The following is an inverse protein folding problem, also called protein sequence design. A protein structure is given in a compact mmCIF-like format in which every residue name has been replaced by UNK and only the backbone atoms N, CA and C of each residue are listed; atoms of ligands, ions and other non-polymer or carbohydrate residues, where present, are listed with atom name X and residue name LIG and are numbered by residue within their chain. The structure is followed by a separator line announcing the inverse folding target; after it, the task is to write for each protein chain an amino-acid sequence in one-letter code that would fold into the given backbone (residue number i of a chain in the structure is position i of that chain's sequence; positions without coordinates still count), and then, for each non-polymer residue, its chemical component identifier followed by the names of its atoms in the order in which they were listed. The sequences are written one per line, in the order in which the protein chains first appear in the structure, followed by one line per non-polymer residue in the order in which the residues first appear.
data_IF_524465507659
#
_entry.id   IF_524465507659
#
_cell.length_a   1.000
_cell.length_b   1.000
_cell.length_c   1.000
_cell.angle_alpha   90.00
_cell.angle_beta   90.00
_cell.angle_gamma   90.00
#
_symmetry.space_group_name_H-M   'P 1'
#
loop_
_entity.id
_entity.type
_entity.pdbx_description
1 polymer ?
#
# COMPACT_ATOMS: atom_id res chain seq x y z
N UNK A 1 -29.65 18.85 0.25
CA UNK A 1 -29.16 18.43 1.67
C UNK A 1 -28.21 17.64 1.23
N UNK A 2 -26.71 17.98 1.23
CA UNK A 2 -25.56 17.24 0.88
C UNK A 2 -24.90 16.52 2.45
N UNK A 3 -25.40 15.27 2.23
CA UNK A 3 -25.38 14.24 3.17
C UNK A 3 -23.39 13.83 2.96
N UNK A 4 -22.75 14.99 3.63
CA UNK A 4 -21.16 14.67 3.41
C UNK A 4 -21.25 14.19 5.22
N UNK A 5 -21.60 12.81 5.34
CA UNK A 5 -21.31 12.34 5.79
C UNK A 5 -19.61 11.64 6.10
N UNK A 6 -18.94 12.99 6.96
CA UNK A 6 -17.42 12.70 7.05
C UNK A 6 -16.85 11.33 6.79
N UNK A 7 -16.89 10.69 5.69
CA UNK A 7 -16.23 9.52 4.89
C UNK A 7 -14.64 9.78 5.68
N UNK A 8 -14.72 9.14 6.91
CA UNK A 8 -13.52 9.32 7.98
C UNK A 8 -12.54 7.98 7.49
N UNK A 9 -11.65 8.31 6.17
CA UNK A 9 -11.04 7.17 5.52
C UNK A 9 -9.54 7.85 6.37
N UNK A 10 -8.85 6.99 7.26
CA UNK A 10 -7.34 7.26 7.74
C UNK A 10 -6.60 7.98 6.66
N UNK A 11 -6.17 8.97 6.78
CA UNK A 11 -5.08 9.42 6.32
C UNK A 11 -3.47 8.61 6.23
N UNK A 12 -2.85 8.59 4.93
CA UNK A 12 -2.38 7.86 4.46
C UNK A 12 -0.94 8.91 3.80
N UNK A 13 0.54 7.42 3.87
CA UNK A 13 1.42 8.34 3.17
C UNK A 13 1.54 8.01 1.64
N UNK A 14 2.11 9.14 0.88
CA UNK A 14 2.05 9.09 -0.45
C UNK A 14 3.66 8.49 -1.21
N UNK A 15 3.23 7.27 -1.88
CA UNK A 15 4.47 6.92 -2.32
C UNK A 15 4.51 7.29 -4.05
N UNK A 16 5.40 7.28 -4.48
CA UNK A 16 6.01 7.67 -5.66
C UNK A 16 6.20 5.75 -6.14
N UNK A 17 6.14 5.82 -7.67
CA UNK A 17 5.70 4.31 -7.88
C UNK A 17 6.91 4.60 -9.20
N UNK A 18 8.14 3.57 -9.34
CA UNK A 18 9.07 3.44 -9.87
C UNK A 18 9.06 2.46 -10.76
N UNK A 19 9.07 2.01 -11.55
CA UNK A 19 8.52 1.10 -13.03
C UNK A 19 10.24 0.92 -13.56
N UNK A 20 10.30 -0.35 -13.96
CA UNK A 20 11.25 -0.41 -14.85
C UNK A 20 10.72 0.09 -16.85
N UNK A 21 11.73 0.89 -16.46
CA UNK A 21 11.43 1.60 -18.26
C UNK A 21 11.45 0.25 -19.61
N UNK A 22 12.04 -0.82 -19.00
CA UNK A 22 12.41 -1.77 -20.20
C UNK A 22 11.63 -2.58 -20.24
N UNK A 23 10.61 -3.07 -19.58
CA UNK A 23 9.82 -4.33 -19.38
C UNK A 23 8.66 -4.04 -19.73
N UNK A 24 8.15 -3.06 -20.07
CA UNK A 24 6.60 -2.94 -20.01
C UNK A 24 5.84 -3.16 -19.05
N UNK A 25 4.51 -3.14 -19.18
CA UNK A 25 3.60 -3.74 -17.64
C UNK A 25 3.76 -5.35 -17.35
N UNK A 26 4.60 -5.71 -16.78
CA UNK A 26 4.95 -7.14 -16.00
C UNK A 26 3.79 -7.27 -14.73
N UNK A 27 2.86 -6.53 -14.47
CA UNK A 27 2.20 -6.51 -13.38
C UNK A 27 0.71 -7.18 -14.13
N UNK A 28 0.92 -7.39 -15.59
CA UNK A 28 -0.34 -7.83 -15.87
C UNK A 28 -1.68 -6.91 -15.65
N UNK A 29 -1.45 -5.41 -15.61
CA UNK A 29 -2.98 -4.60 -15.30
C UNK A 29 -3.46 -4.42 -13.75
N UNK A 30 -2.11 -4.54 -12.63
CA UNK A 30 -2.11 -4.65 -11.71
C UNK A 30 -2.12 -2.89 -10.98
N UNK A 31 -2.24 -2.78 -9.62
CA UNK A 31 -2.65 -1.64 -9.27
C UNK A 31 -1.33 -0.25 -9.85
N UNK A 32 -0.09 -0.79 -9.66
CA UNK A 32 0.92 -0.01 -10.23
C UNK A 32 1.25 0.27 -11.64
N UNK A 33 0.44 -0.68 -12.79
CA UNK A 33 0.62 -0.46 -14.15
C UNK A 33 0.59 0.58 -14.66
N UNK A 34 -0.47 1.49 -14.26
CA UNK A 34 -1.14 3.18 -14.53
C UNK A 34 -0.32 4.34 -13.36
N UNK A 35 -0.61 3.86 -12.45
CA UNK A 35 -0.71 4.95 -11.21
C UNK A 35 0.75 5.28 -10.93
N UNK A 36 1.43 6.31 -10.92
CA UNK A 36 2.56 7.35 -10.55
C UNK A 36 2.70 7.68 -8.80
N UNK A 37 1.68 7.48 -8.37
CA UNK A 37 1.37 7.59 -6.91
C UNK A 37 0.86 6.71 -6.40
N UNK A 38 0.96 6.09 -5.24
CA UNK A 38 0.25 5.12 -3.93
C UNK A 38 -0.02 5.74 -3.02
N UNK A 39 -1.49 5.65 -2.35
CA UNK A 39 -1.48 6.17 -0.55
C UNK A 39 -1.27 4.64 -0.36
N UNK A 40 -0.45 4.62 0.94
CA UNK A 40 0.00 3.68 2.30
C UNK A 40 -1.04 4.51 3.19
N UNK A 41 -1.95 3.07 3.53
CA UNK A 41 -2.79 3.58 4.40
C UNK A 41 -2.82 2.80 5.89
N UNK A 42 -1.89 1.73 5.72
CA UNK A 42 -1.75 0.01 6.96
C UNK A 42 -0.94 -0.39 6.70
N UNK A 43 -1.17 -1.16 7.53
CA UNK A 43 -0.43 -2.60 7.48
C UNK A 43 -1.02 -3.73 8.18
N UNK A 44 -0.52 -4.47 7.47
CA UNK A 44 -1.14 -6.13 7.37
C UNK A 44 -0.03 -7.30 7.94
N UNK A 45 0.29 -7.21 9.28
CA UNK A 45 1.23 -8.09 9.48
C UNK A 45 0.63 -9.58 9.79
N UNK A 46 0.76 -10.39 8.75
CA UNK A 46 0.16 -11.58 8.70
C UNK A 46 1.30 -12.64 9.76
N UNK A 47 2.62 -12.06 10.00
CA UNK A 47 3.20 -13.08 11.12
C UNK A 47 2.70 -13.35 12.45
N UNK A 48 1.73 -12.47 12.77
CA UNK A 48 1.14 -11.91 13.98
C UNK A 48 -0.09 -12.79 14.26
N UNK A 49 -0.87 -12.87 13.08
CA UNK A 49 -2.12 -13.17 12.86
C UNK A 49 -2.37 -13.66 11.85
N UNK A 50 -3.14 -15.26 11.40
CA UNK A 50 -3.58 -15.83 10.34
C UNK A 50 -4.50 -15.06 9.23
N UNK A 51 -5.85 -14.38 10.14
CA UNK A 51 -6.89 -12.92 9.49
C UNK A 51 -6.14 -11.76 9.35
N UNK A 52 -4.95 -11.83 9.36
CA UNK A 52 -4.63 -10.19 9.21
C UNK A 52 -5.40 -9.40 8.94
N UNK A 53 -5.99 -8.02 9.78
CA UNK A 53 -6.54 -6.97 9.72
C UNK A 53 -5.65 -5.88 9.14
N UNK A 54 -5.73 -5.06 8.05
CA UNK A 54 -5.09 -3.86 7.99
C UNK A 54 -5.19 -3.37 9.34
N UNK A 55 -4.37 -2.43 9.64
CA UNK A 55 -4.07 -1.87 10.86
C UNK A 55 -3.90 -0.47 9.93
N UNK A 56 -4.47 1.18 10.62
CA UNK A 56 -3.71 1.80 10.41
C UNK A 56 -2.37 2.41 10.60
N UNK A 57 -1.79 2.91 9.82
CA UNK A 57 -0.25 3.98 10.33
C UNK A 57 -0.40 4.34 11.71
N UNK A 58 1.00 4.02 12.18
CA UNK A 58 1.05 4.78 13.77
C UNK A 58 0.86 5.89 13.47
N UNK A 59 0.52 6.55 15.08
CA UNK A 59 0.40 8.13 15.24
C UNK A 59 1.45 8.78 14.78
N UNK A 60 1.44 9.83 13.66
CA UNK A 60 2.78 10.51 13.19
C UNK A 60 3.15 10.37 11.80
N UNK A 61 2.51 8.69 11.37
CA UNK A 61 2.91 8.29 9.83
C UNK A 61 2.03 8.83 9.22
N UNK A 62 0.73 9.69 9.67
CA UNK A 62 0.10 11.09 8.93
C UNK A 62 0.16 11.72 7.59
N UNK A 63 0.57 11.68 6.75
CA UNK A 63 1.29 12.53 5.73
C UNK A 63 -0.97 12.70 5.48
N UNK A 64 -0.80 14.51 5.57
CA UNK A 64 -2.05 14.48 4.74
C UNK A 64 -2.51 14.17 3.52
N UNK A 65 -3.63 13.45 3.85
CA UNK A 65 -4.48 13.01 2.71
C UNK A 65 -4.42 14.05 1.84
N UNK A 66 -3.63 14.79 1.42
CA UNK A 66 -3.30 15.87 0.31
C UNK A 66 -4.77 14.82 -0.93
N UNK A 67 -5.88 15.50 -0.95
CA UNK A 67 -6.36 16.06 -2.02
C UNK A 67 -5.24 16.35 -2.97
N UNK A 68 -4.97 15.92 -3.66
CA UNK A 68 -4.08 16.22 -4.45
C UNK A 68 -5.09 16.85 -5.94
N UNK A 69 -4.74 18.52 -5.79
CA UNK A 69 -5.25 18.55 -6.75
C UNK A 69 -4.08 19.27 -8.43
N UNK A 70 -4.48 17.84 -9.09
CA UNK A 70 -3.25 18.19 -10.02
C UNK A 70 -4.34 18.58 -11.24
N UNK A 71 -4.81 19.57 -11.84
CA UNK A 71 -5.37 19.81 -12.79
C UNK A 71 -6.92 20.24 -12.43
N UNK A 72 -7.19 20.32 -11.25
CA UNK A 72 -8.85 20.86 -10.70
C UNK A 72 -9.22 19.58 -10.55
N UNK A 73 -9.44 18.49 -10.77
CA UNK A 73 -10.03 17.04 -10.43
C UNK A 73 -9.64 16.61 -9.53
N UNK A 74 -10.47 15.78 -8.25
CA UNK A 74 -10.02 15.21 -7.65
C UNK A 74 -9.86 13.87 -7.39
N UNK A 75 -8.21 13.57 -7.65
CA UNK A 75 -8.15 12.08 -8.34
C UNK A 75 -7.39 11.57 -6.59
N UNK A 76 -8.33 10.24 -6.08
CA UNK A 76 -8.12 9.18 -5.38
C UNK A 76 -7.12 8.47 -5.68
N UNK A 77 -5.83 8.60 -4.75
CA UNK A 77 -4.62 7.91 -5.29
C UNK A 77 -4.81 6.40 -4.82
N UNK A 78 -4.87 5.30 -5.58
CA UNK A 78 -5.09 4.00 -5.07
C UNK A 78 -4.50 3.96 -4.33
N UNK A 79 -4.85 3.51 -3.30
CA UNK A 79 -4.58 2.32 -2.05
C UNK A 79 -3.75 1.47 -1.41
N UNK A 80 -2.89 1.14 -0.80
CA UNK A 80 -1.94 0.30 -0.52
C UNK A 80 -1.76 0.10 1.07
N UNK A 81 -1.34 -0.98 1.36
CA UNK A 81 -0.84 -1.20 2.79
C UNK A 81 0.10 -2.34 2.91
N UNK A 82 1.75 -1.93 3.61
CA UNK A 82 2.26 -3.04 3.65
C UNK A 82 2.03 -4.19 4.25
N UNK A 83 2.07 -5.14 3.75
CA UNK A 83 2.30 -6.88 3.62
C UNK A 83 3.28 -7.07 4.39
N UNK A 84 3.33 -8.14 5.55
CA UNK A 84 4.36 -8.74 6.26
C UNK A 84 4.25 -10.38 6.29
N UNK A 85 5.31 -10.68 5.78
CA UNK A 85 4.70 -12.59 5.67
C UNK A 85 5.83 -12.94 6.27
N UNK A 86 6.05 -14.27 7.04
CA UNK A 86 7.09 -15.09 7.01
C UNK A 86 7.08 -15.70 5.46
N UNK A 87 8.40 -15.82 4.98
CA UNK A 87 8.81 -16.24 3.61
C UNK A 87 9.42 -17.71 4.01
N UNK A 88 9.08 -18.68 3.24
CA UNK A 88 9.91 -19.81 3.76
C UNK A 88 11.63 -20.05 3.76
N UNK A 89 12.10 -18.86 2.95
CA UNK A 89 13.42 -19.24 2.45
C UNK A 89 13.75 -17.88 3.04
N UNK A 90 13.38 -16.51 3.87
CA UNK A 90 14.10 -15.34 4.10
C UNK A 90 13.70 -15.46 5.55
N UNK A 91 15.17 -15.54 6.22
CA UNK A 91 15.40 -15.28 7.68
C UNK A 91 14.51 -13.85 8.08
N UNK A 92 13.78 -13.58 8.95
CA UNK A 92 12.91 -12.72 9.56
C UNK A 92 11.47 -12.39 8.21
N UNK A 93 11.17 -11.32 8.41
CA UNK A 93 9.48 -10.83 7.73
C UNK A 93 10.07 -10.14 6.28
N UNK A 94 9.21 -10.56 5.09
CA UNK A 94 9.33 -9.91 4.16
C UNK A 94 8.28 -9.07 3.98
N UNK A 95 8.29 -7.61 3.51
CA UNK A 95 7.71 -6.44 3.13
C UNK A 95 6.97 -6.25 1.91
N UNK A 96 6.26 -6.21 1.35
CA UNK A 96 5.90 -5.74 0.01
C UNK A 96 3.99 -4.69 0.24
N UNK A 97 4.17 -3.90 -0.55
CA UNK A 97 3.35 -3.28 -0.78
C UNK A 97 1.77 -4.11 -1.28
N UNK A 98 0.70 -3.93 -1.00
CA UNK A 98 -0.45 -4.51 -1.63
C UNK A 98 -1.60 -3.67 -1.47
N UNK A 99 -2.38 -4.06 -3.04
CA UNK A 99 -3.50 -3.07 -3.13
C UNK A 99 -4.79 -3.46 -1.91
N UNK A 100 -5.67 -2.24 -1.36
CA UNK A 100 -6.09 -2.22 -0.59
C UNK A 100 -7.29 -0.95 -0.97
N UNK A 101 -8.65 -1.58 -0.58
CA UNK A 101 -9.90 -0.91 -0.90
C UNK A 101 -10.88 -0.72 0.69
N UNK A 102 -11.10 0.68 0.61
CA UNK A 102 -12.07 1.36 1.51
C UNK A 102 -13.57 0.20 1.77
N UNK A 103 -13.74 -0.45 2.71
CA UNK A 103 -15.18 -1.05 2.68
C UNK A 103 -15.53 0.03 3.39
N UNK A 104 -16.83 0.87 3.12
CA UNK A 104 -17.26 1.85 3.85
C UNK A 104 -18.71 0.99 4.95
N UNK A 105 -19.38 -0.08 5.18
CA UNK A 105 -19.99 -0.80 5.23
C UNK A 105 -19.42 -1.57 6.70
N UNK A 106 -17.75 -1.59 6.76
CA UNK A 106 -17.52 -2.19 7.74
C UNK A 106 -16.54 -1.45 8.23
N UNK A 107 -16.50 -0.53 7.48
CA UNK A 107 -15.63 1.04 7.79
C UNK A 107 -13.99 0.40 8.57
N UNK A 108 -13.36 -0.09 7.39
CA UNK A 108 -12.06 -0.74 7.59
C UNK A 108 -11.56 -0.71 5.87
N UNK A 109 -10.50 -0.93 5.89
CA UNK A 109 -9.72 -1.47 4.69
C UNK A 109 -9.66 -3.11 4.49
N UNK A 110 -9.81 -3.54 3.18
CA UNK A 110 -9.70 -5.32 2.85
C UNK A 110 -8.68 -5.01 1.28
N UNK A 111 -7.84 -6.37 1.38
CA UNK A 111 -7.37 -6.52 -0.19
C UNK A 111 -8.42 -6.45 -0.83
N UNK A 112 -8.39 -5.81 -2.02
CA UNK A 112 -8.42 -5.81 -3.46
C UNK A 112 -8.81 -6.85 -4.28
N UNK A 113 -7.16 -8.00 -3.75
CA UNK A 113 -7.29 -9.16 -4.37
C UNK A 113 -7.57 -10.38 -3.16
N UNK A 114 -8.78 -10.07 -2.59
CA UNK A 114 -8.70 -11.07 -1.38
C UNK A 114 -9.07 -12.48 -2.21
N UNK A 115 -8.37 -13.48 -1.29
CA UNK A 115 -8.39 -14.96 -1.97
C UNK A 115 -7.47 -15.67 -3.00
N UNK A 116 -6.79 -14.32 -3.30
CA UNK A 116 -6.01 -14.43 -4.36
C UNK A 116 -4.25 -14.31 -4.26
N UNK A 117 -2.84 -15.09 -5.05
CA UNK A 117 -1.95 -14.86 -4.97
C UNK A 117 -1.62 -13.68 -5.73
N UNK A 118 -1.14 -12.63 -4.89
CA UNK A 118 -0.30 -11.48 -5.94
C UNK A 118 0.43 -11.48 -5.97
N UNK A 119 1.82 -11.30 -6.84
CA UNK A 119 3.37 -11.33 -7.11
C UNK A 119 3.96 -10.10 -7.12
N UNK A 120 4.71 -9.93 -7.26
CA UNK A 120 5.77 -8.82 -7.52
C UNK A 120 5.92 -8.68 -9.05
N UNK A 121 5.28 -7.52 -9.56
CA UNK A 121 5.06 -7.94 -10.91
C UNK A 121 6.60 -6.34 -11.57
N UNK A 122 7.65 -6.35 -10.79
CA UNK A 122 8.66 -5.62 -11.25
C UNK A 122 8.73 -3.71 -10.90
N UNK A 123 7.44 -3.47 -10.06
CA UNK A 123 7.56 -1.93 -9.59
C UNK A 123 7.42 -1.93 -8.16
N UNK A 124 8.31 -1.11 -8.25
CA UNK A 124 8.68 -0.23 -6.37
C UNK A 124 7.98 0.66 -6.55
N UNK A 125 7.79 0.80 -5.14
CA UNK A 125 6.71 2.63 -4.63
C UNK A 125 7.94 2.75 -3.23
N UNK A 126 7.91 4.20 -2.90
CA UNK A 126 8.75 4.58 -2.07
C UNK A 126 8.68 6.07 -1.89
N UNK A 127 9.53 6.73 -0.61
CA UNK A 127 9.31 8.42 -0.65
C UNK A 127 10.77 8.83 0.24
N UNK A 128 10.94 9.92 0.13
CA UNK A 128 11.72 10.93 0.80
C UNK A 128 11.29 10.78 2.16
N UNK A 129 9.95 10.52 2.85
CA UNK A 129 9.61 10.79 4.13
C UNK A 129 10.16 9.50 5.37
N UNK A 130 11.13 9.85 5.81
CA UNK A 130 11.35 9.08 7.08
C UNK A 130 10.53 7.96 7.78
N UNK A 131 9.38 8.70 7.61
CA UNK A 131 8.05 7.64 8.04
C UNK A 131 8.44 6.32 7.31
N UNK A 132 8.57 6.11 6.53
CA UNK A 132 8.35 4.73 5.81
C UNK A 132 9.03 3.90 5.90
N UNK A 133 10.70 4.52 6.30
CA UNK A 133 11.73 4.48 6.89
C UNK A 133 11.48 3.62 7.91
N UNK A 134 10.89 4.71 9.42
CA UNK A 134 10.39 4.49 10.68
C UNK A 134 9.68 2.87 10.85
N UNK A 135 8.56 2.95 9.82
CA UNK A 135 7.61 1.96 9.61
C UNK A 135 8.51 0.48 9.31
N UNK A 136 9.10 0.75 8.39
CA UNK A 136 10.02 -0.67 8.01
C UNK A 136 10.98 -1.27 9.05
N UNK A 137 11.93 -0.19 9.58
CA UNK A 137 12.24 -0.43 10.80
C UNK A 137 11.72 -1.21 11.64
N UNK A 138 10.97 -0.50 12.18
CA UNK A 138 9.76 -0.97 13.03
C UNK A 138 9.47 -2.68 12.99
N UNK A 139 9.15 -2.98 12.09
CA UNK A 139 8.34 -4.75 11.59
C UNK A 139 9.47 -5.12 10.88
N UNK A 140 9.96 -5.04 10.34
CA UNK A 140 11.75 -5.57 9.39
C UNK A 140 13.05 -5.44 10.39
N UNK A 141 12.57 -4.75 11.03
CA UNK A 141 14.05 -4.68 11.93
C UNK A 141 15.26 -3.84 10.63
N UNK A 142 15.01 -3.39 9.68
CA UNK A 142 15.75 -2.39 9.23
C UNK A 142 14.82 -1.42 8.69
N UNK A 143 15.91 -0.68 7.97
CA UNK A 143 15.27 0.96 7.32
C UNK A 143 14.99 0.85 5.98
N UNK A 144 13.87 0.92 5.26
CA UNK A 144 13.68 0.84 3.92
C UNK A 144 12.94 1.61 3.15
N UNK A 145 13.11 2.65 2.49
CA UNK A 145 12.35 4.04 1.88
C UNK A 145 11.57 3.72 0.81
N UNK A 146 12.03 2.56 0.41
CA UNK A 146 11.26 2.00 -0.90
C UNK A 146 10.96 0.15 -0.55
N UNK A 147 9.58 -0.16 -1.63
CA UNK A 147 9.36 -1.59 -1.16
C UNK A 147 8.70 -2.50 -2.45
N UNK A 148 8.69 -3.24 -2.64
CA UNK A 148 8.03 -3.90 -3.64
C UNK A 148 6.66 -4.01 -3.78
N UNK A 149 6.21 -3.95 -4.96
CA UNK A 149 4.75 -3.71 -5.03
C UNK A 149 3.94 -5.30 -5.24
N UNK A 150 3.38 -5.51 -4.83
CA UNK A 150 2.54 -7.04 -5.12
C UNK A 150 1.32 -6.77 -5.54
N UNK A 151 0.96 -6.52 -6.72
CA UNK A 151 -0.01 -6.35 -7.73
C UNK A 151 -0.29 -7.06 -9.06
N UNK A 152 0.56 -8.41 -8.88
CA UNK A 152 0.65 -8.96 -10.13
C UNK A 152 -0.61 -10.14 -9.68
N UNK A 153 -1.61 -10.24 -10.60
CA UNK A 153 -2.09 -11.28 -10.57
C UNK A 153 -1.98 -12.40 -11.92
N UNK A 154 -1.81 -13.82 -11.52
CA UNK A 154 -2.07 -14.89 -12.41
C UNK A 154 -3.63 -15.61 -12.72
N UNK A 155 -3.94 -15.71 -13.69
CA UNK A 155 -5.10 -16.10 -14.28
C UNK A 155 -4.78 -17.88 -14.57
#
# INVERSE_FOLDING_TARGET
MNNNENDHRPAGLLLDVYRAHRLGDCTNGGISAAADTLLLVGVLDERRARTGRITSLPSGCTAHGVRSHVGGREQISPTVAVRIRRHAFIEGGYAALVGVEWNADRRRYELTEAGRVVMFGGNYAGTSDSRLGELSERYLGHRSMILPIHDRTEG
#
